data_IF_777236796907
#
_entry.id   IF_777236796907
#
_cell.length_a   1.000
_cell.length_b   1.000
_cell.length_c   1.000
_cell.angle_alpha   90.00
_cell.angle_beta   90.00
_cell.angle_gamma   90.00
#
_symmetry.space_group_name_H-M   'P 1'
#
loop_
_entity.id
_entity.type
_entity.pdbx_description
1 polymer ?
#
# COMPACT_ATOMS: atom_id res chain seq x y z
N UNK A 1 29.38 -15.45 16.65
CA UNK A 1 28.80 -16.44 15.66
C UNK A 1 29.13 -15.82 14.19
N UNK A 2 29.89 -16.43 13.35
CA UNK A 2 30.62 -16.07 12.29
C UNK A 2 29.33 -15.76 11.28
N UNK A 3 29.55 -14.67 10.93
CA UNK A 3 27.96 -14.30 10.02
C UNK A 3 28.94 -14.31 8.50
N UNK A 4 29.07 -15.45 7.74
CA UNK A 4 29.08 -15.82 6.38
C UNK A 4 28.75 -15.03 5.24
N UNK A 5 29.18 -14.24 5.12
CA UNK A 5 29.28 -12.85 4.01
C UNK A 5 28.39 -13.34 2.89
N UNK A 6 27.06 -13.39 2.40
CA UNK A 6 26.27 -13.60 1.50
C UNK A 6 27.00 -14.00 0.21
N UNK A 7 26.91 -15.10 -0.22
CA UNK A 7 27.67 -15.39 -1.72
C UNK A 7 26.84 -14.66 -3.30
N UNK A 8 28.13 -14.16 -3.49
CA UNK A 8 27.60 -13.28 -4.82
C UNK A 8 27.72 -13.71 -6.06
N UNK A 9 26.87 -13.29 -6.66
CA UNK A 9 26.13 -14.16 -8.04
C UNK A 9 26.88 -13.03 -9.18
N UNK A 10 27.56 -14.47 -9.95
CA UNK A 10 28.07 -13.27 -11.37
C UNK A 10 26.76 -13.68 -12.31
N UNK A 11 26.94 -12.41 -13.32
CA UNK A 11 25.08 -12.29 -14.17
C UNK A 11 24.59 -13.59 -14.74
N UNK A 12 24.53 -14.70 -14.78
CA UNK A 12 23.46 -15.91 -15.54
C UNK A 12 23.23 -16.42 -14.14
N UNK A 13 23.75 -16.75 -12.82
CA UNK A 13 23.58 -16.85 -11.38
C UNK A 13 22.92 -15.64 -11.06
N UNK A 14 22.82 -14.75 -11.60
CA UNK A 14 22.09 -13.30 -10.32
C UNK A 14 20.78 -13.38 -11.26
N UNK A 15 20.47 -13.73 -12.64
CA UNK A 15 19.33 -13.93 -13.65
C UNK A 15 18.63 -15.00 -13.08
N UNK A 16 19.27 -16.01 -12.71
CA UNK A 16 18.85 -17.24 -12.41
C UNK A 16 18.10 -16.91 -10.79
N UNK A 17 18.86 -16.22 -9.99
CA UNK A 17 18.36 -15.83 -8.98
C UNK A 17 17.06 -15.07 -8.70
N UNK A 18 17.28 -13.91 -9.76
CA UNK A 18 15.82 -13.09 -10.08
C UNK A 18 14.78 -13.86 -10.13
N UNK A 19 14.45 -15.03 -11.01
CA UNK A 19 13.36 -15.68 -11.86
C UNK A 19 13.10 -16.52 -10.76
N UNK A 20 14.05 -17.34 -9.54
CA UNK A 20 13.50 -17.77 -8.13
C UNK A 20 12.91 -17.22 -7.73
N UNK A 21 13.23 -14.97 -7.35
CA UNK A 21 12.54 -14.41 -6.34
C UNK A 21 10.94 -14.03 -7.03
N UNK A 22 10.80 -14.14 -8.31
CA UNK A 22 9.48 -13.96 -9.15
C UNK A 22 8.12 -15.41 -8.67
N UNK A 23 9.07 -16.21 -8.99
CA UNK A 23 8.32 -17.58 -9.24
C UNK A 23 8.11 -17.87 -7.25
N UNK A 24 8.62 -17.06 -6.70
CA UNK A 24 8.27 -17.74 -4.94
C UNK A 24 6.98 -16.16 -4.51
N UNK A 25 6.78 -14.96 -5.07
CA UNK A 25 6.08 -13.39 -5.14
C UNK A 25 5.98 -12.96 -6.12
N UNK A 26 5.03 -12.10 -6.31
CA UNK A 26 5.41 -10.94 -7.29
C UNK A 26 5.81 -9.96 -6.77
N UNK A 27 7.06 -9.06 -7.13
CA UNK A 27 7.90 -8.18 -7.34
C UNK A 27 7.54 -7.02 -7.68
N UNK A 28 7.81 -5.67 -6.79
CA UNK A 28 8.22 -4.49 -8.05
C UNK A 28 9.44 -4.54 -9.15
N UNK A 29 9.82 -4.14 -9.65
CA UNK A 29 11.09 -4.13 -10.11
C UNK A 29 12.12 -3.34 -9.32
N UNK A 30 11.58 -2.24 -8.15
CA UNK A 30 12.35 -1.56 -7.60
C UNK A 30 12.99 -2.74 -5.93
N UNK A 31 12.02 -3.62 -5.80
CA UNK A 31 12.45 -4.30 -4.88
C UNK A 31 13.04 -5.60 -5.38
N UNK A 32 12.78 -5.87 -6.47
CA UNK A 32 13.89 -7.09 -7.14
C UNK A 32 15.56 -6.35 -7.33
N UNK A 33 15.28 -5.22 -7.81
CA UNK A 33 16.91 -4.33 -8.30
C UNK A 33 17.16 -4.21 -6.70
N UNK A 34 16.84 -4.31 -5.52
CA UNK A 34 17.11 -3.63 -4.81
C UNK A 34 17.64 -5.58 -4.09
N UNK A 35 17.17 -6.56 -4.34
CA UNK A 35 17.64 -7.87 -3.70
C UNK A 35 18.38 -8.36 -4.58
N UNK A 36 18.91 -7.98 -5.81
CA UNK A 36 19.71 -8.08 -7.15
C UNK A 36 21.24 -7.28 -6.34
N UNK A 37 21.01 -6.47 -6.05
CA UNK A 37 22.06 -5.61 -5.36
C UNK A 37 22.80 -6.12 -4.16
N UNK A 38 22.21 -6.57 -3.12
CA UNK A 38 22.05 -7.46 -2.63
C UNK A 38 23.32 -8.48 -2.96
N UNK A 39 23.45 -9.13 -3.96
CA UNK A 39 23.84 -10.36 -4.74
C UNK A 39 25.01 -10.43 -5.21
N UNK A 40 24.74 -9.22 -6.25
CA UNK A 40 25.47 -9.10 -7.56
C UNK A 40 26.84 -9.14 -6.98
N UNK A 41 27.32 -9.52 -7.85
CA UNK A 41 29.26 -9.31 -8.28
C UNK A 41 29.84 -8.33 -8.59
N UNK A 42 29.02 -7.78 -9.38
CA UNK A 42 29.21 -6.51 -10.61
C UNK A 42 28.05 -6.01 -10.14
N UNK A 43 27.92 -4.79 -9.88
CA UNK A 43 26.55 -3.89 -9.94
C UNK A 43 26.09 -3.41 -11.10
N UNK A 44 26.90 -3.53 -12.40
CA UNK A 44 26.17 -2.75 -13.36
C UNK A 44 25.42 -4.60 -14.21
N UNK A 45 25.60 -5.59 -13.32
CA UNK A 45 25.03 -6.86 -13.89
C UNK A 45 23.86 -6.73 -13.29
N UNK A 46 23.00 -5.99 -12.65
CA UNK A 46 21.75 -6.01 -12.02
C UNK A 46 20.71 -5.22 -12.84
N UNK A 47 21.01 -4.27 -13.65
CA UNK A 47 20.52 -3.09 -14.64
C UNK A 47 20.18 -4.43 -15.62
N UNK A 48 20.97 -5.28 -16.08
CA UNK A 48 20.78 -6.01 -17.47
C UNK A 48 19.85 -7.26 -17.03
N UNK A 49 20.27 -7.86 -15.41
CA UNK A 49 18.99 -8.61 -15.46
C UNK A 49 17.82 -8.22 -15.38
N UNK A 50 17.62 -6.87 -14.56
CA UNK A 50 16.38 -6.20 -14.81
C UNK A 50 15.71 -6.15 -16.31
N UNK A 51 16.56 -5.31 -17.00
CA UNK A 51 16.50 -5.32 -18.86
C UNK A 51 15.72 -6.41 -18.96
N UNK A 52 16.59 -7.34 -19.28
CA UNK A 52 16.10 -8.89 -19.44
C UNK A 52 14.71 -9.32 -19.14
N UNK A 53 14.83 -9.42 -17.98
CA UNK A 53 13.28 -9.67 -17.31
C UNK A 53 12.02 -8.90 -17.93
N UNK A 54 12.12 -7.67 -17.86
CA UNK A 54 10.99 -6.70 -18.57
C UNK A 54 11.04 -7.42 -19.88
N UNK A 55 11.97 -7.49 -20.85
CA UNK A 55 11.89 -7.99 -22.19
C UNK A 55 11.24 -8.98 -22.24
N UNK A 56 11.31 -10.09 -21.17
CA UNK A 56 10.58 -11.39 -21.27
C UNK A 56 9.41 -11.45 -20.47
N UNK A 57 8.80 -10.08 -20.36
CA UNK A 57 7.52 -9.83 -19.78
C UNK A 57 7.37 -10.46 -18.44
N UNK A 58 8.21 -11.30 -17.49
CA UNK A 58 8.28 -11.63 -16.33
C UNK A 58 8.39 -10.68 -15.33
N UNK A 59 8.74 -9.57 -15.44
CA UNK A 59 8.67 -8.41 -14.78
C UNK A 59 8.17 -6.92 -15.25
N UNK A 60 7.00 -6.93 -14.86
CA UNK A 60 6.33 -5.58 -15.18
C UNK A 60 5.37 -4.70 -13.76
N UNK A 61 6.13 -3.71 -13.51
CA UNK A 61 5.96 -2.98 -12.55
C UNK A 61 4.11 -2.33 -12.99
N UNK A 62 3.96 -1.82 -14.04
CA UNK A 62 2.43 -1.53 -13.92
C UNK A 62 1.84 -2.39 -14.11
N UNK A 63 1.62 -4.07 -14.28
CA UNK A 63 0.36 -5.20 -14.31
C UNK A 63 1.05 -5.38 -12.07
N UNK A 64 2.05 -5.28 -11.79
CA UNK A 64 2.41 -5.43 -10.42
C UNK A 64 1.20 -4.22 -9.35
N UNK A 65 1.13 -3.23 -10.00
CA UNK A 65 0.57 -2.07 -9.54
C UNK A 65 -1.04 -2.17 -9.59
N UNK A 66 -1.27 -2.51 -11.13
CA UNK A 66 -2.29 -2.76 -11.16
C UNK A 66 -3.05 -3.96 -9.95
N UNK A 67 -3.03 -5.27 -10.37
CA UNK A 67 -3.29 -6.07 -9.69
C UNK A 67 -3.37 -5.58 -8.03
N UNK A 68 -2.10 -5.22 -7.45
CA UNK A 68 -2.14 -4.79 -6.46
C UNK A 68 -3.02 -3.88 -5.76
N UNK A 69 -3.20 -2.63 -6.38
CA UNK A 69 -4.29 -1.76 -6.47
C UNK A 69 -5.55 -2.53 -6.09
N UNK A 70 -5.46 -3.17 -7.30
CA UNK A 70 -7.30 -4.11 -7.25
C UNK A 70 -7.65 -4.78 -6.16
N UNK A 71 -6.49 -5.81 -5.28
CA UNK A 71 -6.64 -6.41 -4.44
C UNK A 71 -7.16 -5.88 -2.91
N UNK A 72 -6.30 -4.40 -3.35
CA UNK A 72 -6.57 -3.92 -1.92
C UNK A 72 -7.91 -2.47 -1.87
N UNK A 73 -8.31 -2.36 -3.26
CA UNK A 73 -9.43 -1.72 -3.53
C UNK A 73 -10.78 -2.64 -2.99
N UNK A 74 -10.51 -3.95 -3.67
CA UNK A 74 -11.47 -4.91 -3.59
C UNK A 74 -11.92 -5.36 -2.26
N UNK A 75 -10.82 -5.58 -0.91
CA UNK A 75 -10.89 -5.73 0.16
C UNK A 75 -11.42 -4.83 1.51
N UNK A 76 -11.70 -3.31 0.88
CA UNK A 76 -12.35 -2.38 1.47
C UNK A 76 -11.84 -2.20 2.86
N UNK A 77 -10.43 -2.60 3.49
CA UNK A 77 -9.66 -2.82 4.45
C UNK A 77 -8.94 -1.32 4.59
N UNK A 78 -8.63 -0.46 3.53
CA UNK A 78 -7.49 0.16 3.33
C UNK A 78 -7.77 1.33 2.29
N UNK A 79 -7.65 2.94 2.45
CA UNK A 79 -8.76 3.87 1.78
C UNK A 79 -7.22 3.74 0.32
N UNK A 80 -7.07 4.66 -0.70
CA UNK A 80 -6.31 5.18 -1.40
C UNK A 80 -5.14 5.94 -1.16
N UNK A 81 -4.83 6.14 0.15
CA UNK A 81 -3.52 6.84 0.09
C UNK A 81 -2.97 6.53 1.13
N UNK A 82 -3.20 4.88 1.41
CA UNK A 82 -2.27 3.64 1.91
C UNK A 82 -2.11 3.12 1.03
N UNK A 83 -2.61 2.69 0.09
CA UNK A 83 -1.84 2.02 -0.76
C UNK A 83 -1.14 2.63 -1.65
N UNK A 84 -1.56 4.17 -2.19
CA UNK A 84 -0.41 4.74 -2.70
C UNK A 84 0.92 4.46 -2.14
N UNK A 85 0.79 4.88 -0.70
CA UNK A 85 2.37 4.91 -0.33
C UNK A 85 3.44 3.26 -0.13
N UNK A 86 2.03 2.26 0.21
CA UNK A 86 3.01 0.99 -0.14
C UNK A 86 3.13 0.31 -1.23
N UNK A 87 2.70 1.29 -2.71
CA UNK A 87 3.69 0.76 -4.10
C UNK A 87 4.62 2.12 -3.97
N UNK A 88 4.42 2.93 -3.15
CA UNK A 88 5.84 3.72 -3.18
C UNK A 88 7.04 2.79 -2.50
N UNK A 89 6.55 2.51 -1.18
CA UNK A 89 7.46 1.68 -0.36
C UNK A 89 7.74 0.21 -0.91
N UNK A 90 7.23 0.30 -1.90
CA UNK A 90 7.46 -1.16 -2.76
C UNK A 90 8.50 -0.84 -4.41
N UNK A 91 8.84 0.26 -4.02
CA UNK A 91 9.64 1.14 -4.81
C UNK A 91 8.51 1.40 -6.59
N UNK A 92 7.59 1.27 -6.44
CA UNK A 92 7.13 1.59 -7.62
C UNK A 92 7.23 3.32 -8.35
N UNK A 93 7.16 3.28 -9.68
CA UNK A 93 7.53 4.61 -9.95
C UNK A 93 5.87 5.19 -9.88
N UNK A 94 6.18 6.57 -9.42
CA UNK A 94 5.09 7.25 -8.61
C UNK A 94 3.73 7.50 -9.83
N UNK A 95 4.01 7.63 -11.21
CA UNK A 95 3.02 8.03 -12.09
C UNK A 95 2.38 6.55 -12.18
N UNK A 96 3.18 5.56 -12.35
CA UNK A 96 2.58 3.88 -12.47
C UNK A 96 1.59 3.25 -10.97
N UNK A 97 2.12 4.35 -9.84
CA UNK A 97 1.11 3.63 -8.89
C UNK A 97 -0.15 4.69 -9.09
N UNK A 98 0.21 5.90 -8.68
CA UNK A 98 -0.86 7.18 -9.11
C UNK A 98 -1.92 6.60 -10.57
N UNK A 99 -1.58 5.99 -11.59
CA UNK A 99 -2.67 5.66 -12.70
C UNK A 99 -3.00 4.17 -11.58
N UNK A 100 -2.41 2.98 -11.37
CA UNK A 100 -2.71 1.81 -10.81
C UNK A 100 -3.76 2.13 -9.57
N UNK A 101 -3.45 3.15 -8.94
CA UNK A 101 -4.79 3.68 -7.92
C UNK A 101 -5.82 4.33 -8.03
N UNK A 102 -5.79 5.20 -8.87
CA UNK A 102 -6.63 6.33 -9.89
C UNK A 102 -7.68 5.27 -10.43
N UNK A 103 -7.54 4.11 -11.15
CA UNK A 103 -7.66 3.23 -12.11
C UNK A 103 -8.50 1.87 -10.95
N UNK A 104 -8.45 1.66 -9.71
CA UNK A 104 -9.03 0.45 -9.15
C UNK A 104 -9.61 1.18 -8.33
N UNK A 105 -9.86 2.89 -7.83
CA UNK A 105 -10.25 3.09 -6.62
C UNK A 105 -11.44 4.25 -7.41
N UNK A 106 -11.51 4.44 -8.94
CA UNK A 106 -12.49 5.12 -9.80
C UNK A 106 -13.94 4.32 -9.80
N UNK A 107 -14.80 5.13 -9.21
CA UNK A 107 -16.31 4.68 -9.05
C UNK A 107 -16.67 4.52 -7.63
N UNK A 108 -15.44 4.41 -7.03
CA UNK A 108 -15.97 3.61 -5.62
C UNK A 108 -16.30 4.93 -4.36
N UNK A 109 -17.26 4.01 -3.71
CA UNK A 109 -17.71 5.03 -2.72
C UNK A 109 -17.10 5.18 -1.23
N UNK A 110 -16.16 6.76 -1.25
CA UNK A 110 -15.22 6.36 0.09
C UNK A 110 -16.00 6.31 1.34
N UNK A 111 -17.21 6.98 1.44
CA UNK A 111 -18.01 7.10 2.08
C UNK A 111 -18.37 5.96 2.85
N UNK A 112 -18.88 4.93 2.13
CA UNK A 112 -19.65 3.67 1.98
C UNK A 112 -18.10 2.99 2.26
N UNK A 113 -17.26 2.88 2.19
CA UNK A 113 -16.02 2.00 2.64
C UNK A 113 -15.58 2.39 3.99
N UNK A 114 -15.36 3.46 4.15
CA UNK A 114 -15.27 4.41 5.64
C UNK A 114 -16.50 3.19 6.49
N UNK A 115 -17.43 3.09 6.39
CA UNK A 115 -18.60 2.78 7.09
C UNK A 115 -18.54 1.36 7.36
N UNK A 116 -18.18 0.65 6.67
CA UNK A 116 -18.25 -0.80 6.48
C UNK A 116 -16.69 -1.18 7.04
N UNK A 117 -15.60 -0.34 7.23
CA UNK A 117 -14.23 -0.50 8.18
C UNK A 117 -14.80 -0.08 9.24
N UNK A 118 -15.81 1.15 9.74
CA UNK A 118 -16.24 0.94 11.19
C UNK A 118 -17.13 0.02 11.39
N UNK A 119 -17.99 -0.19 11.18
CA UNK A 119 -18.23 -1.20 11.73
C UNK A 119 -17.52 -3.02 11.85
N UNK A 120 -17.15 -3.01 10.48
CA UNK A 120 -15.87 -4.21 10.92
C UNK A 120 -15.16 -3.95 11.97
N UNK A 121 -14.52 -2.51 12.25
CA UNK A 121 -13.68 -2.46 13.54
C UNK A 121 -15.18 -2.38 15.11
N UNK A 122 -15.94 -2.12 14.84
CA UNK A 122 -16.53 -1.87 16.38
C UNK A 122 -17.03 -3.64 16.16
N UNK A 123 -17.00 -4.21 15.04
CA UNK A 123 -17.85 -5.69 15.48
C UNK A 123 -19.32 -5.35 16.12
N UNK A 124 -19.20 -5.94 17.50
CA UNK A 124 -20.40 -6.14 17.92
C UNK A 124 -20.85 -4.82 19.02
N UNK A 125 -20.30 -3.90 18.73
CA UNK A 125 -20.53 -2.57 19.57
C UNK A 125 -21.56 -1.94 18.77
N UNK A 126 -22.63 -0.98 19.20
CA UNK A 126 -23.19 -0.19 18.60
C UNK A 126 -22.30 1.19 18.16
N UNK A 127 -22.35 1.33 17.23
CA UNK A 127 -21.52 2.00 16.59
C UNK A 127 -21.75 3.89 17.05
N UNK A 128 -23.06 4.25 17.41
CA UNK A 128 -23.01 5.54 17.72
C UNK A 128 -22.72 5.53 18.99
N UNK A 129 -23.23 4.50 20.14
CA UNK A 129 -23.09 4.57 21.68
C UNK A 129 -21.38 4.29 21.66
N UNK A 130 -20.51 4.03 20.71
CA UNK A 130 -19.06 3.68 21.29
C UNK A 130 -18.71 5.44 20.59
N UNK A 131 -18.80 5.90 19.48
CA UNK A 131 -18.62 7.08 18.88
C UNK A 131 -19.17 8.36 19.70
N UNK A 132 -19.73 8.28 20.59
CA UNK A 132 -20.62 9.51 20.99
C UNK A 132 -19.03 9.73 22.37
N UNK A 133 -18.78 9.22 22.93
CA UNK A 133 -17.43 9.50 23.14
C UNK A 133 -16.42 10.07 22.65
N UNK A 134 -15.82 11.61 23.11
CA UNK A 134 -14.71 12.20 22.31
C UNK A 134 -13.31 11.43 22.33
N UNK A 135 -13.00 10.85 22.92
CA UNK A 135 -11.91 9.76 22.88
C UNK A 135 -11.85 8.74 22.02
N UNK A 136 -12.60 8.15 22.00
CA UNK A 136 -13.64 7.25 20.79
C UNK A 136 -13.40 7.37 19.43
N UNK A 137 -14.13 8.65 19.09
CA UNK A 137 -14.20 9.36 18.54
C UNK A 137 -13.02 9.87 17.70
N UNK A 138 -12.03 10.56 18.31
CA UNK A 138 -10.92 10.93 17.80
C UNK A 138 -10.11 9.35 17.53
N UNK A 139 -10.27 8.57 18.11
CA UNK A 139 -9.02 7.31 18.20
C UNK A 139 -9.74 6.34 17.04
N UNK A 140 -10.61 6.93 16.89
CA UNK A 140 -11.64 5.98 15.10
C UNK A 140 -11.09 7.03 14.12
N UNK A 141 -10.60 8.33 14.06
CA UNK A 141 -10.41 9.04 13.10
C UNK A 141 -9.06 8.84 12.82
N UNK A 142 -8.60 8.61 13.76
CA UNK A 142 -7.12 8.62 13.74
C UNK A 142 -6.46 7.50 12.65
N UNK A 143 -7.12 6.17 13.40
CA UNK A 143 -7.55 4.65 12.45
C UNK A 143 -8.12 4.98 11.24
N UNK A 144 -8.84 5.87 10.72
CA UNK A 144 -9.17 5.99 9.53
C UNK A 144 -8.30 6.93 8.47
N UNK A 145 -7.39 7.67 9.15
CA UNK A 145 -6.10 8.13 8.61
C UNK A 145 -5.01 7.48 8.29
N UNK A 146 -4.68 6.56 9.45
CA UNK A 146 -3.68 5.76 9.17
C UNK A 146 -4.18 4.02 7.96
N UNK A 147 -5.64 3.86 8.16
CA UNK A 147 -5.70 3.54 7.01
C UNK A 147 -5.74 3.59 5.66
N UNK A 148 -5.61 5.38 5.27
CA UNK A 148 -5.32 5.70 4.26
C UNK A 148 -6.98 6.25 3.80
N UNK A 149 -8.20 6.67 4.20
CA UNK A 149 -9.15 7.25 3.62
C UNK A 149 -8.64 8.55 4.34
N UNK A 150 -9.52 9.72 3.15
CA UNK A 150 -9.53 11.02 3.30
C UNK A 150 -9.92 11.38 4.34
N UNK A 151 -10.09 12.83 4.58
CA UNK A 151 -9.92 13.40 5.68
C UNK A 151 -11.55 14.14 5.71
N UNK A 152 -12.04 14.70 4.83
CA UNK A 152 -13.36 15.24 4.57
C UNK A 152 -14.16 13.87 4.79
N UNK A 153 -14.11 12.90 4.05
CA UNK A 153 -15.12 11.81 4.32
C UNK A 153 -14.93 11.69 5.34
N UNK A 154 -13.89 10.92 5.95
CA UNK A 154 -13.69 10.97 7.41
C UNK A 154 -14.31 11.57 8.26
N UNK A 155 -14.64 12.36 8.55
CA UNK A 155 -15.05 13.30 9.49
C UNK A 155 -16.52 13.41 9.03
N UNK A 156 -17.27 13.74 7.56
CA UNK A 156 -18.36 13.44 6.82
C UNK A 156 -19.20 11.98 7.51
N UNK A 157 -18.47 10.60 7.23
CA UNK A 157 -19.22 9.54 8.02
C UNK A 157 -19.19 9.64 9.73
N UNK A 158 -18.19 10.18 9.96
CA UNK A 158 -17.96 10.65 11.51
C UNK A 158 -19.45 11.25 12.29
N UNK A 159 -19.56 12.27 11.56
CA UNK A 159 -20.91 13.05 11.92
C UNK A 159 -21.46 12.38 12.07
N UNK A 160 -21.89 11.59 11.47
CA UNK A 160 -23.63 10.60 11.40
C UNK A 160 -23.66 9.83 12.71
N UNK A 161 -22.57 9.39 13.18
CA UNK A 161 -22.58 8.78 14.75
C UNK A 161 -22.50 10.01 15.50
N UNK A 162 -22.09 11.12 15.45
CA UNK A 162 -21.59 12.09 16.40
C UNK A 162 -21.17 13.47 15.87
N UNK A 163 -22.17 14.09 16.98
CA UNK A 163 -22.21 15.55 16.38
C UNK A 163 -21.16 16.33 16.61
N UNK A 164 -19.88 15.68 17.64
CA UNK A 164 -18.94 16.29 17.96
C UNK A 164 -17.74 16.13 16.91
N UNK A 165 -18.38 15.49 15.95
CA UNK A 165 -17.08 15.38 15.09
C UNK A 165 -16.55 16.44 14.42
N UNK A 166 -17.48 17.98 14.52
CA UNK A 166 -17.28 19.32 14.00
C UNK A 166 -15.83 19.34 14.71
N UNK A 167 -15.50 19.05 15.55
CA UNK A 167 -14.26 19.25 16.18
C UNK A 167 -13.08 18.64 15.63
N UNK A 168 -13.37 17.86 14.87
CA UNK A 168 -12.06 16.67 14.09
C UNK A 168 -11.67 17.53 13.00
N UNK A 169 -12.43 18.94 12.71
CA UNK A 169 -11.55 19.51 11.59
C UNK A 169 -10.34 20.56 12.17
N UNK A 170 -10.68 21.14 13.40
CA UNK A 170 -9.63 21.68 13.56
C UNK A 170 -7.94 20.27 14.02
N UNK A 171 -7.86 19.43 14.15
CA UNK A 171 -6.98 19.01 14.19
C UNK A 171 -6.21 18.66 12.68
N UNK A 172 -6.78 18.90 11.81
CA UNK A 172 -5.52 19.17 10.57
C UNK A 172 -4.91 20.23 10.51
N UNK A 173 -5.72 21.54 10.97
CA UNK A 173 -4.67 22.37 10.56
C UNK A 173 -3.34 22.20 11.43
N UNK A 174 -3.02 21.95 12.17
CA UNK A 174 -2.00 21.48 13.28
C UNK A 174 -1.06 20.86 12.68
N UNK A 175 -1.11 19.83 11.34
CA UNK A 175 -0.02 18.56 10.86
C UNK A 175 0.28 19.17 9.56
#
# INVERSE_FOLDING_TARGET
MRTSKPKKFELDALSEYGLRLLAQRALSGGELRQKLRQRAAVEGDVEKVIARLKELKVLDDRQFAEHYAEIQAQSNRVGRQRVMRELLQKRVAHSVAQRAVGEAFAGTDESLQIEQFIHRKLRTQKAAEYLAEPKNLASMYRRLRTAGFSAGPSIRVLKRFSVQAEELEGLEERE
#
